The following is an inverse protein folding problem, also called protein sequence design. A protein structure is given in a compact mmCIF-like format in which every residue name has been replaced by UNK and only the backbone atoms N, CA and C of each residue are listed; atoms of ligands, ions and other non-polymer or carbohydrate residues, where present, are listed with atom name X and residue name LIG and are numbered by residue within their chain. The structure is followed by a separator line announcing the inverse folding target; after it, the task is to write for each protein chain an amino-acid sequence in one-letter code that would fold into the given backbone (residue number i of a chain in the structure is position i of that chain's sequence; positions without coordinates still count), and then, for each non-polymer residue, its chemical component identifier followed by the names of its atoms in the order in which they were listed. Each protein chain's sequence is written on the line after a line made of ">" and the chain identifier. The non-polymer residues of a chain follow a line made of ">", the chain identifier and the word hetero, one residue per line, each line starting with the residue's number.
data_IF_859578367652
#
_entry.id   IF_859578367652
#
_cell.length_a   1.000
_cell.length_b   1.000
_cell.length_c   1.000
_cell.angle_alpha   90.00
_cell.angle_beta   90.00
_cell.angle_gamma   90.00
#
_symmetry.space_group_name_H-M   'P 1'
#
loop_
_entity.id
_entity.type
_entity.pdbx_description
1 polymer ?
#
# COMPACT_ATOMS: atom_id res chain seq x y z
N UNK A 1 -10.87 -7.81 -21.68
CA UNK A 1 -9.44 -6.89 -22.27
C UNK A 1 -9.79 -6.15 -20.89
N UNK A 2 -10.19 -5.04 -20.76
CA UNK A 2 -10.46 -3.91 -19.90
C UNK A 2 -10.60 -4.71 -18.27
N UNK A 3 -11.51 -5.75 -18.31
CA UNK A 3 -11.43 -5.86 -16.73
C UNK A 3 -9.85 -6.69 -16.46
N UNK A 4 -9.23 -7.51 -17.21
CA UNK A 4 -8.13 -7.80 -17.10
C UNK A 4 -6.76 -7.47 -16.75
N UNK A 5 -7.02 -5.98 -17.34
CA UNK A 5 -5.99 -4.61 -16.94
C UNK A 5 -6.39 -4.33 -15.76
N UNK A 6 -7.51 -3.97 -15.51
CA UNK A 6 -7.69 -3.60 -13.87
C UNK A 6 -7.02 -4.54 -12.75
N UNK A 7 -7.02 -5.63 -12.76
CA UNK A 7 -6.49 -6.77 -11.78
C UNK A 7 -5.02 -6.88 -12.11
N UNK A 8 -4.74 -6.74 -13.38
CA UNK A 8 -3.32 -6.73 -12.98
C UNK A 8 -2.95 -5.28 -12.54
N UNK A 9 -3.48 -3.96 -13.21
CA UNK A 9 -2.73 -2.78 -12.42
C UNK A 9 -3.16 -2.63 -11.00
N UNK A 10 -3.68 -3.82 -10.29
CA UNK A 10 -4.23 -3.58 -8.99
C UNK A 10 -3.58 -4.73 -8.38
N UNK A 11 -2.96 -5.66 -8.89
CA UNK A 11 -1.62 -6.96 -8.79
C UNK A 11 -0.56 -5.82 -8.33
N UNK A 12 -0.25 -5.06 -9.49
CA UNK A 12 1.17 -4.55 -9.47
C UNK A 12 1.37 -3.11 -9.04
N UNK A 13 0.36 -2.73 -8.42
CA UNK A 13 0.39 -1.68 -7.60
C UNK A 13 0.66 -2.29 -6.03
N UNK A 14 -0.55 -3.14 -5.76
CA UNK A 14 -0.03 -3.93 -4.73
C UNK A 14 1.17 -4.24 -4.32
N UNK A 15 1.44 -5.04 -5.37
CA UNK A 15 3.33 -5.66 -5.08
C UNK A 15 4.30 -4.04 -4.57
N UNK A 16 3.95 -3.42 -5.60
CA UNK A 16 4.58 -2.33 -5.36
C UNK A 16 4.75 -1.48 -4.37
N UNK A 17 3.81 -1.86 -3.60
CA UNK A 17 3.29 -0.75 -2.64
C UNK A 17 3.99 -1.57 -0.97
N UNK A 18 3.99 -2.94 -1.53
CA UNK A 18 4.42 -4.26 -1.09
C UNK A 18 6.40 -3.72 -0.63
N UNK A 19 6.58 -4.38 -1.62
CA UNK A 19 8.10 -3.55 -1.83
C UNK A 19 8.93 -2.61 -1.25
N UNK A 20 8.21 -1.39 -1.53
CA UNK A 20 8.36 0.16 -1.19
C UNK A 20 8.41 -0.11 -0.01
N UNK A 21 7.21 -0.82 1.23
CA UNK A 21 7.42 -0.50 2.55
C UNK A 21 8.01 -1.41 3.39
N UNK A 22 8.49 -2.90 2.42
CA UNK A 22 9.04 -2.80 3.14
C UNK A 22 10.75 -2.96 3.21
N UNK A 23 11.32 -2.53 1.82
CA UNK A 23 12.26 -1.78 2.14
C UNK A 23 12.63 -0.25 2.65
N UNK A 24 11.40 -0.01 2.98
CA UNK A 24 11.75 1.54 4.35
C UNK A 24 11.27 1.04 5.05
N UNK A 25 11.07 -0.11 5.72
CA UNK A 25 10.59 -0.46 7.20
C UNK A 25 11.92 -0.74 8.02
N UNK A 26 13.05 -1.43 7.57
CA UNK A 26 14.50 -0.94 8.03
C UNK A 26 15.20 0.23 8.15
N UNK A 27 14.94 1.12 7.12
CA UNK A 27 16.02 2.27 7.32
C UNK A 27 14.61 4.16 7.66
N UNK A 28 13.53 3.66 8.19
CA UNK A 28 12.78 4.52 8.50
C UNK A 28 12.87 5.70 9.80
N UNK A 29 13.86 4.61 10.69
CA UNK A 29 14.37 5.52 11.57
C UNK A 29 15.46 6.81 10.98
N UNK A 30 16.02 6.55 10.31
CA UNK A 30 17.16 7.18 9.92
C UNK A 30 16.66 8.53 8.75
N UNK A 31 15.56 8.42 8.38
CA UNK A 31 14.32 9.16 8.02
C UNK A 31 14.45 10.37 8.47
N UNK A 32 14.07 11.71 7.95
CA UNK A 32 13.56 12.77 8.57
C UNK A 32 12.43 13.11 8.39
N UNK A 33 11.34 13.25 8.86
CA UNK A 33 9.68 13.31 9.73
C UNK A 33 9.36 13.74 8.34
N UNK A 34 9.97 14.95 7.46
CA UNK A 34 9.14 15.28 5.82
C UNK A 34 9.24 13.82 5.08
N UNK A 35 10.46 13.26 4.94
CA UNK A 35 10.84 11.92 4.13
C UNK A 35 9.69 11.01 4.67
N UNK A 36 9.82 10.50 6.12
CA UNK A 36 8.75 9.61 6.41
C UNK A 36 7.22 10.03 5.55
N UNK A 37 6.86 10.92 5.81
CA UNK A 37 5.25 11.00 5.84
C UNK A 37 5.32 11.16 3.73
N UNK A 38 6.09 11.59 3.43
CA UNK A 38 6.14 11.69 1.51
C UNK A 38 6.43 9.97 1.33
N UNK A 39 6.99 9.19 1.84
CA UNK A 39 7.22 7.80 1.56
C UNK A 39 6.06 7.26 2.36
N UNK A 40 5.15 7.81 2.96
CA UNK A 40 3.50 6.53 3.52
C UNK A 40 2.86 7.35 2.47
N UNK A 41 2.54 8.31 2.40
CA UNK A 41 1.59 8.96 1.72
C UNK A 41 1.67 8.29 0.03
N UNK A 42 3.51 8.12 -0.38
CA UNK A 42 3.09 7.23 -1.82
C UNK A 42 2.94 6.14 -1.63
N UNK A 43 3.22 5.55 -0.70
CA UNK A 43 2.74 4.03 -0.96
C UNK A 43 1.47 3.75 -0.36
N UNK A 44 0.70 4.65 0.12
CA UNK A 44 -0.85 4.65 0.49
C UNK A 44 -1.74 5.42 -1.07
N UNK A 45 -0.74 6.37 -1.44
CA UNK A 45 -1.44 6.79 -2.99
C UNK A 45 -1.65 4.97 -4.08
N UNK A 46 -0.67 4.15 -3.72
CA UNK A 46 -0.04 3.42 -4.62
C UNK A 46 -0.99 2.11 -4.44
N UNK A 47 -0.85 1.80 -2.81
CA UNK A 47 -1.97 0.94 -2.09
C UNK A 47 -3.76 1.32 -2.74
N UNK A 48 -4.14 2.75 -2.67
CA UNK A 48 -5.55 3.26 -2.37
C UNK A 48 -5.44 2.68 -4.34
N UNK A 49 -4.66 2.97 -5.44
CA UNK A 49 -4.47 2.59 -6.83
C UNK A 49 -5.09 1.06 -6.94
N UNK A 50 -3.98 0.37 -6.09
CA UNK A 50 -4.47 -1.30 -5.66
C UNK A 50 -5.99 -1.21 -5.63
N UNK A 51 -6.71 -0.49 -4.38
CA UNK A 51 -7.82 -1.01 -4.11
C UNK A 51 -8.90 -0.53 -5.15
N UNK A 52 -8.76 0.53 -5.61
CA UNK A 52 -10.18 0.90 -7.41
C UNK A 52 -9.55 -0.32 -8.35
N UNK A 53 -8.26 -0.41 -8.58
CA UNK A 53 -8.20 -2.05 -9.72
C UNK A 53 -8.98 -3.11 -8.93
N UNK A 54 -8.75 -3.33 -8.22
CA UNK A 54 -9.94 -4.22 -7.54
C UNK A 54 -11.11 -4.01 -7.18
N UNK A 55 -11.92 -3.55 -7.04
CA UNK A 55 -12.99 -2.48 -7.37
C UNK A 55 -13.37 -2.76 -8.34
N UNK A 56 -12.67 -2.36 -8.89
CA UNK A 56 -13.13 -2.36 -10.88
C UNK A 56 -13.31 -3.95 -11.48
N UNK A 57 -12.75 -4.73 -10.54
CA UNK A 57 -12.72 -6.51 -10.96
C UNK A 57 -13.49 -7.28 -10.30
N UNK A 58 -13.97 -6.87 -9.04
CA UNK A 58 -14.01 -8.11 -7.86
C UNK A 58 -15.61 -7.08 -7.22
N UNK A 59 -15.52 -5.31 -7.80
CA UNK A 59 -16.77 -5.04 -7.23
C UNK A 59 -16.64 -4.34 -5.35
N UNK A 60 -17.52 -4.14 -4.71
CA UNK A 60 -17.49 -3.32 -3.67
C UNK A 60 -16.58 -4.14 -2.83
N UNK A 61 -17.26 -5.48 -2.53
CA UNK A 61 -16.22 -6.31 -1.81
C UNK A 61 -14.79 -6.70 -1.61
N UNK A 62 -14.54 -6.46 -3.38
CA UNK A 62 -12.74 -6.47 -3.46
C UNK A 62 -12.25 -5.49 -2.97
N UNK A 63 -12.90 -3.95 -2.78
CA UNK A 63 -12.12 -2.59 -2.45
C UNK A 63 -12.12 -2.66 -1.12
N UNK A 64 -13.17 -3.12 -0.55
CA UNK A 64 -13.18 -3.69 0.88
C UNK A 64 -12.34 -4.49 1.35
N UNK A 65 -12.12 -5.60 1.09
CA UNK A 65 -10.83 -6.51 1.31
C UNK A 65 -9.62 -6.58 0.93
N UNK A 66 -9.28 -5.45 0.02
CA UNK A 66 -7.79 -4.84 -0.27
C UNK A 66 -7.55 -3.57 0.42
N UNK A 67 -8.52 -2.64 0.62
CA UNK A 67 -8.16 -1.83 1.36
C UNK A 67 -8.04 -1.81 3.13
N UNK A 68 -8.88 -3.11 3.61
CA UNK A 68 -8.48 -3.63 4.94
C UNK A 68 -7.11 -4.26 4.88
N UNK A 69 -6.35 -4.79 3.79
CA UNK A 69 -5.20 -5.32 3.37
C UNK A 69 -4.40 -4.23 4.01
N UNK A 70 -4.71 -3.15 2.65
CA UNK A 70 -2.89 -2.37 2.94
C UNK A 70 -3.31 -1.42 4.16
N UNK A 71 -4.44 -1.05 4.57
CA UNK A 71 -4.63 -0.48 6.35
C UNK A 71 -3.50 -1.52 7.41
N UNK A 72 -3.93 -2.81 6.83
CA UNK A 72 -2.73 -3.78 8.00
C UNK A 72 -1.25 -3.45 7.65
N UNK A 73 -1.34 -3.90 6.74
CA UNK A 73 0.33 -3.47 5.94
C UNK A 73 0.95 -2.45 6.06
N UNK A 74 -0.16 -0.98 6.02
CA UNK A 74 0.42 0.28 6.38
C UNK A 74 0.99 0.01 7.79
N UNK A 75 -0.15 -0.21 8.91
CA UNK A 75 -0.13 -0.66 10.26
C UNK A 75 1.39 -1.09 10.14
N UNK A 76 2.23 -2.37 10.16
CA UNK A 76 2.99 -2.97 10.25
C UNK A 76 3.99 -2.59 9.67
N UNK A 77 4.15 -2.32 8.59
CA UNK A 77 5.40 -1.13 8.28
C UNK A 77 5.72 -0.60 8.67
N UNK A 78 5.15 0.81 8.87
CA UNK A 78 5.17 2.23 9.50
C UNK A 78 4.45 2.34 10.72
N UNK A 79 3.54 2.17 11.15
CA UNK A 79 2.71 2.66 12.10
C UNK A 79 3.26 1.76 13.95
N UNK A 80 3.65 0.50 13.37
CA UNK A 80 4.23 -0.66 14.70
C UNK A 80 5.47 -0.07 14.56
N UNK A 81 6.19 0.10 13.89
CA UNK A 81 7.69 0.47 14.26
C UNK A 81 8.08 1.99 14.68
N UNK A 82 7.10 2.98 14.61
CA UNK A 82 7.19 3.97 15.99
C UNK A 82 7.11 3.69 17.26
N UNK A 83 5.93 2.17 17.74
CA UNK A 83 6.31 2.07 19.06
C UNK A 83 7.15 1.43 19.39
N UNK A 84 7.94 0.44 18.91
CA UNK A 84 9.47 -0.04 19.26
C UNK A 84 10.71 0.68 19.31
N UNK A 85 10.48 2.08 19.06
CA UNK A 85 11.52 3.21 19.06
C UNK A 85 11.43 4.33 20.25
#
# INVERSE_FOLDING_TARGET
>A
MAMFLHIFIGLVAFIGAGVMSISFKGNMQSLNAVQKWSLIATVSAIGVTAVFGFYMAAGPMGAVLSAALLAVFEYECFFKVRQAA
#
